data_IF_558113598245
#
_entry.id   IF_558113598245
#
_cell.length_a   1.000
_cell.length_b   1.000
_cell.length_c   1.000
_cell.angle_alpha   90.00
_cell.angle_beta   90.00
_cell.angle_gamma   90.00
#
_symmetry.space_group_name_H-M   'P 1'
#
loop_
_entity.id
_entity.type
_entity.pdbx_description
1 polymer ?
#
# COMPACT_ATOMS: atom_id res chain seq x y z
N UNK A 1 19.48 4.26 5.94
CA UNK A 1 18.17 5.41 5.85
C UNK A 1 16.87 4.72 6.03
N UNK A 2 15.84 5.12 7.06
CA UNK A 2 14.32 4.77 7.48
C UNK A 2 13.58 5.00 6.44
N UNK A 3 12.97 4.15 5.71
CA UNK A 3 11.92 4.36 4.83
C UNK A 3 10.52 5.05 5.47
N UNK A 4 9.27 5.34 5.01
CA UNK A 4 8.12 5.57 5.45
C UNK A 4 7.31 4.80 5.63
N UNK A 5 6.27 5.02 6.29
CA UNK A 5 4.88 4.19 6.34
C UNK A 5 3.99 5.36 5.71
N UNK A 6 3.19 5.33 5.01
CA UNK A 6 1.59 6.20 4.24
C UNK A 6 0.90 5.38 4.70
N UNK A 7 -0.44 5.95 5.66
CA UNK A 7 -1.70 5.20 5.21
C UNK A 7 -2.32 6.03 4.46
N UNK A 8 -3.30 5.32 3.50
CA UNK A 8 -3.50 6.09 2.83
C UNK A 8 -4.94 5.64 2.39
N UNK A 9 -5.88 6.54 2.46
CA UNK A 9 -7.42 6.40 2.29
C UNK A 9 -8.02 6.09 0.72
N UNK A 10 -8.68 4.76 0.70
CA UNK A 10 -9.17 4.76 -1.02
C UNK A 10 -10.62 4.76 -1.23
N UNK A 11 -10.86 5.27 -2.53
CA UNK A 11 -12.37 5.53 -2.36
C UNK A 11 -13.09 4.14 -2.00
N UNK A 12 -14.48 4.51 -1.88
CA UNK A 12 -15.20 3.69 -1.67
C UNK A 12 -16.46 3.55 -2.95
N UNK A 13 -16.44 2.52 -3.62
CA UNK A 13 -17.38 2.71 -4.95
C UNK A 13 -16.95 3.41 -6.10
N UNK A 14 -16.87 4.81 -6.38
CA UNK A 14 -16.01 5.38 -7.91
C UNK A 14 -14.58 5.55 -7.28
N UNK A 15 -13.61 4.80 -8.24
CA UNK A 15 -11.99 4.53 -8.06
C UNK A 15 -11.52 6.28 -8.69
N UNK A 16 -12.39 6.92 -9.29
CA UNK A 16 -11.77 8.14 -9.42
C UNK A 16 -12.25 9.43 -8.41
N UNK A 17 -12.85 8.63 -7.38
CA UNK A 17 -12.86 9.66 -6.16
C UNK A 17 -11.27 9.41 -5.54
N UNK A 18 -10.29 8.84 -5.89
CA UNK A 18 -9.08 8.92 -5.23
C UNK A 18 -8.54 10.45 -5.50
N UNK A 19 -7.90 10.48 -4.30
CA UNK A 19 -7.21 11.84 -4.01
C UNK A 19 -5.94 12.05 -4.77
N UNK A 20 -5.66 13.33 -5.12
CA UNK A 20 -3.82 13.32 -5.54
C UNK A 20 -2.99 13.20 -4.85
N UNK A 21 -3.06 13.44 -3.67
CA UNK A 21 -2.09 12.93 -2.83
C UNK A 21 -1.55 11.45 -2.31
N UNK A 22 -2.73 10.99 -2.56
CA UNK A 22 -2.79 9.69 -2.08
C UNK A 22 -2.08 8.42 -4.05
N UNK A 23 -2.41 9.27 -4.85
CA UNK A 23 -2.18 8.62 -6.38
C UNK A 23 -0.56 9.16 -6.11
N UNK A 24 0.14 10.25 -5.50
CA UNK A 24 1.60 10.51 -5.60
C UNK A 24 2.19 9.67 -4.89
N UNK A 25 1.45 9.33 -3.39
CA UNK A 25 2.07 8.09 -2.37
C UNK A 25 2.00 6.63 -3.00
N UNK A 26 0.98 6.56 -3.73
CA UNK A 26 1.20 4.82 -4.22
C UNK A 26 2.10 4.54 -5.56
N UNK A 27 2.44 6.20 -6.14
CA UNK A 27 3.20 6.25 -7.08
C UNK A 27 4.95 6.13 -6.56
N UNK A 28 5.51 6.46 -5.30
CA UNK A 28 6.62 6.44 -4.78
C UNK A 28 6.69 5.45 -3.79
N UNK A 29 5.60 4.81 -3.11
CA UNK A 29 6.53 3.74 -2.30
C UNK A 29 6.88 2.32 -3.10
N UNK A 30 7.98 1.44 -2.48
CA UNK A 30 8.24 0.42 -2.95
C UNK A 30 7.11 -0.63 -2.66
N UNK A 31 5.86 -1.00 -1.43
CA UNK A 31 5.27 -1.58 -1.27
C UNK A 31 3.98 -1.22 -1.08
N UNK A 32 2.81 -2.21 -1.44
CA UNK A 32 1.24 -1.76 -1.00
C UNK A 32 1.56 -2.94 -0.12
N UNK A 33 0.45 -3.17 1.11
CA UNK A 33 -0.02 -3.32 1.90
C UNK A 33 -1.33 -3.34 1.76
N UNK A 34 -2.52 -4.07 1.92
CA UNK A 34 -3.43 -3.93 1.79
C UNK A 34 -4.42 -5.31 2.62
N UNK A 35 -5.38 -5.26 3.11
CA UNK A 35 -6.45 -6.11 3.88
C UNK A 35 -7.05 -6.66 2.52
N UNK A 36 -7.99 -6.17 1.32
CA UNK A 36 -8.28 -6.07 0.38
C UNK A 36 -7.54 -6.21 -0.94
N UNK A 37 -6.81 -7.24 -1.50
CA UNK A 37 -5.48 -7.07 -1.83
C UNK A 37 -6.17 -7.18 -3.71
N UNK A 38 -7.87 -7.80 -3.55
CA UNK A 38 -8.15 -7.68 -4.99
C UNK A 38 -8.69 -6.37 -5.44
N UNK A 39 -9.26 -5.61 -4.54
CA UNK A 39 -9.52 -4.27 -4.07
C UNK A 39 -8.61 -3.52 -4.84
N UNK A 40 -7.45 -3.47 -4.48
CA UNK A 40 -6.29 -2.77 -4.66
C UNK A 40 -5.27 -3.17 -5.48
N UNK A 41 -5.43 -3.96 -6.26
CA UNK A 41 -5.57 -4.46 -7.54
C UNK A 41 -6.26 -3.44 -8.29
N UNK A 42 -7.08 -3.70 -8.61
CA UNK A 42 -8.31 -2.92 -9.36
C UNK A 42 -7.69 -1.41 -9.62
N UNK A 43 -7.47 -0.95 -8.54
CA UNK A 43 -7.03 0.37 -7.90
C UNK A 43 -5.77 0.76 -8.63
N UNK A 44 -5.13 -0.05 -8.42
CA UNK A 44 -3.20 0.27 -9.07
C UNK A 44 -3.46 0.26 -10.53
N UNK A 45 -4.47 -0.86 -11.07
CA UNK A 45 -4.79 -0.87 -12.47
C UNK A 45 -5.15 0.32 -13.10
N UNK A 46 -6.56 0.97 -12.72
CA UNK A 46 -6.94 1.58 -12.83
C UNK A 46 -5.98 2.88 -12.85
N UNK A 47 -4.88 3.28 -11.96
CA UNK A 47 -4.07 4.38 -11.70
C UNK A 47 -2.88 3.86 -12.77
N UNK A 48 -2.55 2.74 -13.42
CA UNK A 48 -1.40 2.58 -14.12
C UNK A 48 -0.53 2.59 -13.32
N UNK A 49 -0.43 2.38 -12.13
CA UNK A 49 0.34 1.69 -11.50
C UNK A 49 1.25 0.45 -11.25
N UNK A 50 2.04 -0.01 -11.00
CA UNK A 50 2.76 -1.36 -10.84
C UNK A 50 3.91 -1.09 -9.60
N UNK A 51 3.18 -1.84 -8.37
CA UNK A 51 4.08 -1.98 -7.44
C UNK A 51 3.33 -3.35 -6.69
N UNK A 52 4.24 -4.01 -6.30
CA UNK A 52 4.02 -5.61 -5.23
C UNK A 52 3.31 -4.79 -4.20
N UNK A 53 2.15 -5.97 -3.99
CA UNK A 53 1.09 -5.79 -2.95
C UNK A 53 1.14 -7.26 -2.42
N UNK A 54 1.29 -6.93 -1.03
CA UNK A 54 0.77 -8.00 0.11
C UNK A 54 -0.45 -7.97 0.81
N UNK A 55 -0.92 -9.24 0.98
CA UNK A 55 -2.08 -8.96 1.82
C UNK A 55 -2.02 -8.61 3.25
N UNK A 56 -2.36 -8.20 4.00
CA UNK A 56 -2.26 -7.53 5.35
C UNK A 56 -3.62 -7.81 6.45
N UNK A 57 -3.52 -8.92 6.73
CA UNK A 57 -5.18 -9.25 7.40
C UNK A 57 -5.09 -9.94 8.58
N UNK A 58 -5.99 -10.12 9.77
CA UNK A 58 -5.97 -10.76 10.99
C UNK A 58 -5.30 -11.82 10.78
N UNK A 59 -5.24 -12.56 9.96
CA UNK A 59 -4.88 -14.18 9.92
C UNK A 59 -2.96 -13.78 9.80
N UNK A 60 -2.55 -13.33 9.28
CA UNK A 60 -0.99 -12.84 9.12
C UNK A 60 -0.49 -11.39 9.59
N UNK A 61 -1.12 -10.91 10.39
CA UNK A 61 -0.62 -9.32 10.77
C UNK A 61 0.58 -9.43 11.73
N UNK A 62 0.66 -10.31 12.69
CA UNK A 62 1.94 -10.56 13.22
C UNK A 62 3.12 -10.49 12.77
N UNK A 63 2.99 -11.33 11.83
CA UNK A 63 4.40 -11.88 10.44
C UNK A 63 4.57 -10.65 9.82
N UNK A 64 3.30 -10.14 8.98
CA UNK A 64 3.60 -8.88 8.24
C UNK A 64 4.09 -7.63 8.90
N UNK A 65 3.74 -7.25 9.90
CA UNK A 65 4.31 -6.52 10.84
C UNK A 65 5.79 -6.39 11.03
N UNK A 66 6.21 -7.36 11.52
CA UNK A 66 7.85 -7.90 11.86
C UNK A 66 8.44 -7.90 10.25
N UNK A 67 8.08 -8.11 9.65
CA UNK A 67 8.82 -8.21 8.08
C UNK A 67 8.19 -6.66 7.52
N UNK A 68 7.61 -6.23 7.62
CA UNK A 68 7.13 -4.75 7.17
C UNK A 68 7.87 -3.79 8.17
N UNK A 69 8.11 -3.69 9.36
CA UNK A 69 9.32 -3.27 10.09
C UNK A 69 10.95 -3.47 9.55
N UNK A 70 10.99 -4.87 9.05
CA UNK A 70 12.24 -4.84 8.59
C UNK A 70 12.87 -4.30 7.17
N UNK A 71 11.55 -4.10 6.50
CA UNK A 71 11.50 -3.51 5.44
C UNK A 71 12.08 -1.35 5.31
N UNK A 72 11.04 -1.02 6.24
CA UNK A 72 11.15 0.25 6.34
C UNK A 72 12.76 0.31 7.24
N UNK A 73 13.51 -0.66 7.99
CA UNK A 73 14.23 -0.15 8.49
C UNK A 73 15.70 -0.21 7.48
N UNK A 74 15.53 -1.03 6.48
CA UNK A 74 16.28 -1.13 5.68
C UNK A 74 16.12 -0.09 4.14
N UNK A 75 15.16 0.93 4.71
CA UNK A 75 14.74 2.17 3.72
C UNK A 75 13.83 2.28 2.75
N UNK A 76 12.73 1.31 2.81
CA UNK A 76 11.91 0.50 1.63
C UNK A 76 10.44 1.89 2.26
N UNK A 77 9.91 2.15 1.12
CA UNK A 77 8.79 3.10 2.03
C UNK A 77 7.29 2.08 1.69
N UNK A 78 6.61 2.04 2.58
CA UNK A 78 5.25 1.55 2.05
C UNK A 78 4.18 1.99 2.58
N UNK A 79 2.92 1.77 1.79
CA UNK A 79 1.82 2.14 1.47
C UNK A 79 0.59 1.34 2.71
N UNK A 80 0.08 1.53 3.29
CA UNK A 80 -1.38 1.09 3.71
C UNK A 80 -2.17 1.21 3.58
N UNK A 81 -3.48 0.52 2.84
CA UNK A 81 -4.76 0.60 2.41
C UNK A 81 -5.65 0.29 2.97
#
# INVERSE_FOLDING_TARGET
MIGALFIVATPIGNLDDITFRAVEILKSVDIVLAEDTRHSKKLLLHLDISKPIRAFHEHNERKKTQTSIDELHSGKSIALL
#
